data_IF_250021652679
#
_entry.id   IF_250021652679
#
_cell.length_a   1.000
_cell.length_b   1.000
_cell.length_c   1.000
_cell.angle_alpha   90.00
_cell.angle_beta   90.00
_cell.angle_gamma   90.00
#
_symmetry.space_group_name_H-M   'P 1'
#
loop_
_entity.id
_entity.type
_entity.pdbx_description
1 polymer ?
#
# COMPACT_ATOMS: atom_id res chain seq x y z
N UNK A 1 38.92 29.39 -29.43
CA UNK A 1 37.25 28.78 -29.48
C UNK A 1 37.35 27.33 -29.25
N UNK A 2 38.20 26.20 -29.57
CA UNK A 2 37.77 24.66 -29.07
C UNK A 2 37.45 24.55 -27.83
N UNK A 3 37.97 25.42 -26.68
CA UNK A 3 37.97 24.80 -25.13
C UNK A 3 36.50 25.39 -24.77
N UNK A 4 35.96 26.68 -25.21
CA UNK A 4 35.03 27.41 -24.88
C UNK A 4 33.42 26.28 -25.14
N UNK A 5 33.63 25.88 -26.49
CA UNK A 5 32.59 24.43 -26.54
C UNK A 5 32.17 23.75 -25.89
N UNK A 6 33.44 23.18 -25.32
CA UNK A 6 33.89 21.88 -24.49
C UNK A 6 33.25 22.18 -23.30
N UNK A 7 33.18 23.09 -22.59
CA UNK A 7 32.50 23.58 -21.30
C UNK A 7 31.15 23.93 -21.22
N UNK A 8 30.65 24.46 -22.70
CA UNK A 8 29.47 24.95 -23.14
C UNK A 8 28.63 23.30 -23.00
N UNK A 9 29.29 22.60 -23.66
CA UNK A 9 28.32 21.09 -24.27
C UNK A 9 28.12 20.34 -21.99
N UNK A 10 29.01 20.85 -21.74
CA UNK A 10 29.31 19.85 -20.66
C UNK A 10 28.12 20.98 -19.49
N UNK A 11 27.61 22.28 -19.18
CA UNK A 11 26.94 22.91 -18.74
C UNK A 11 25.45 22.41 -18.94
N UNK A 12 25.54 22.55 -20.53
CA UNK A 12 24.20 21.74 -21.52
C UNK A 12 23.45 20.41 -20.95
N UNK A 13 24.57 19.55 -21.09
CA UNK A 13 24.22 17.74 -20.55
C UNK A 13 23.74 18.06 -19.05
N UNK A 14 24.56 18.66 -17.84
CA UNK A 14 23.83 18.79 -16.59
C UNK A 14 22.76 19.29 -16.93
N UNK A 15 22.36 20.28 -17.39
CA UNK A 15 20.80 21.34 -17.53
C UNK A 15 19.86 20.00 -17.79
N UNK A 16 20.08 19.30 -19.09
CA UNK A 16 19.17 18.25 -19.35
C UNK A 16 19.18 17.26 -18.41
N UNK A 17 20.07 16.74 -17.58
CA UNK A 17 19.49 15.50 -16.86
C UNK A 17 19.22 16.27 -15.63
N UNK A 18 19.12 17.41 -15.03
CA UNK A 18 18.16 17.90 -14.17
C UNK A 18 16.61 18.06 -14.65
N UNK A 19 16.57 18.56 -15.84
CA UNK A 19 15.19 18.66 -16.48
C UNK A 19 15.11 17.03 -16.63
N UNK A 20 15.53 16.49 -16.76
CA UNK A 20 14.81 14.75 -16.94
C UNK A 20 14.90 14.15 -15.66
N UNK A 21 15.49 14.16 -14.51
CA UNK A 21 15.26 13.73 -13.25
C UNK A 21 13.92 14.71 -12.27
N UNK A 22 13.74 15.84 -13.24
CA UNK A 22 12.49 16.35 -12.21
C UNK A 22 11.41 15.61 -12.97
N UNK A 23 11.57 15.83 -14.66
CA UNK A 23 10.26 15.19 -14.90
C UNK A 23 9.66 13.86 -14.75
N UNK A 24 11.31 12.98 -14.23
CA UNK A 24 11.05 11.42 -14.02
C UNK A 24 10.46 11.90 -12.32
N UNK A 25 10.86 12.53 -11.37
CA UNK A 25 10.30 13.13 -10.19
C UNK A 25 8.72 13.18 -10.07
N UNK A 26 8.56 14.12 -11.10
CA UNK A 26 7.42 14.94 -10.91
C UNK A 26 6.03 13.48 -11.40
N UNK A 27 6.54 12.57 -12.47
CA UNK A 27 5.67 11.82 -12.83
C UNK A 27 5.50 10.55 -11.93
N UNK A 28 6.79 10.35 -10.99
CA UNK A 28 6.82 9.21 -10.08
C UNK A 28 5.71 9.49 -9.20
N UNK A 29 6.06 10.94 -8.28
CA UNK A 29 5.04 11.51 -7.83
C UNK A 29 3.70 11.62 -8.36
N UNK A 30 3.04 11.99 -9.09
CA UNK A 30 1.77 11.76 -9.73
C UNK A 30 1.49 10.31 -10.15
N UNK A 31 2.28 9.45 -10.07
CA UNK A 31 2.21 7.78 -10.56
C UNK A 31 1.69 7.19 -9.10
N UNK A 32 1.89 8.11 -7.74
CA UNK A 32 1.39 7.59 -6.76
C UNK A 32 0.06 8.17 -6.33
N UNK A 33 -0.67 9.07 -7.23
CA UNK A 33 -2.18 9.31 -6.99
C UNK A 33 -2.91 8.90 -8.34
N UNK A 34 -1.95 7.52 -8.93
CA UNK A 34 -3.22 7.17 -10.35
C UNK A 34 -2.76 6.03 -10.85
N UNK A 35 -2.32 5.30 -9.27
CA UNK A 35 -2.83 3.68 -9.69
C UNK A 35 -4.16 3.27 -9.19
N UNK A 36 -5.28 4.04 -10.24
CA UNK A 36 -6.80 3.37 -10.64
C UNK A 36 -6.41 1.80 -11.59
N UNK A 37 -5.62 0.86 -11.36
CA UNK A 37 -6.91 -0.30 -11.51
C UNK A 37 -6.76 -1.38 -10.48
N UNK A 38 -8.14 -1.04 -10.16
CA UNK A 38 -8.18 -2.84 -9.24
C UNK A 38 -7.81 -2.83 -7.59
N UNK A 39 -7.00 -1.68 -7.06
CA UNK A 39 -6.66 -1.97 -5.66
C UNK A 39 -7.49 -0.91 -4.68
N UNK A 40 -8.54 -1.29 -3.97
CA UNK A 40 -9.47 -0.34 -2.73
C UNK A 40 -8.03 0.52 -2.02
N UNK A 41 -7.86 1.84 -2.69
CA UNK A 41 -7.66 2.97 -2.27
C UNK A 41 -8.01 3.19 -0.83
N UNK A 42 -7.63 2.55 -0.10
CA UNK A 42 -7.66 3.26 1.13
C UNK A 42 -6.79 4.69 1.52
N UNK A 43 -7.48 6.12 1.32
CA UNK A 43 -7.17 7.48 1.99
C UNK A 43 -6.86 7.64 2.65
N UNK A 44 -5.36 7.13 2.86
CA UNK A 44 -4.26 7.62 4.00
C UNK A 44 -4.71 9.26 4.16
N UNK A 45 -5.98 9.58 4.52
CA UNK A 45 -5.97 11.03 5.21
C UNK A 45 -5.06 10.96 6.38
N UNK A 46 -4.69 11.32 6.88
CA UNK A 46 -3.21 11.27 8.12
C UNK A 46 -4.03 12.05 9.12
N UNK A 47 -5.32 11.40 9.50
CA UNK A 47 -5.19 11.99 11.23
C UNK A 47 -6.03 10.44 11.78
N UNK A 48 -5.07 10.08 13.01
CA UNK A 48 -6.31 9.19 13.92
C UNK A 48 -5.43 7.24 13.53
N UNK A 49 -4.58 7.15 14.59
CA UNK A 49 -4.19 5.73 14.67
C UNK A 49 -3.24 5.09 14.10
N UNK A 50 -2.73 3.84 14.07
CA UNK A 50 -1.91 3.09 13.40
C UNK A 50 -3.02 2.56 12.61
N UNK A 51 -2.67 3.28 11.44
CA UNK A 51 -3.99 2.52 9.92
C UNK A 51 -3.91 1.21 9.68
N UNK A 52 -2.83 0.53 9.56
CA UNK A 52 -2.10 -0.59 9.22
C UNK A 52 -1.65 -1.34 10.55
N UNK A 53 -2.12 -2.72 11.05
CA UNK A 53 -2.01 -3.66 11.78
C UNK A 53 -1.06 -4.83 11.09
N UNK A 54 0.02 -4.85 11.67
CA UNK A 54 0.85 -6.46 11.20
C UNK A 54 -0.05 -7.87 12.18
N UNK A 55 0.43 -8.31 11.92
CA UNK A 55 -0.55 -10.03 12.21
C UNK A 55 -0.39 -10.41 13.52
N UNK A 56 0.48 -10.01 14.16
CA UNK A 56 0.65 -9.62 16.04
C UNK A 56 0.04 -8.95 16.42
N UNK A 57 -0.05 -7.44 15.68
CA UNK A 57 -1.05 -6.57 16.09
C UNK A 57 -2.66 -6.60 16.15
N UNK A 58 -2.57 -7.64 14.71
CA UNK A 58 -4.50 -8.14 14.24
C UNK A 58 -4.83 -9.06 15.54
N UNK A 59 -3.92 -9.42 15.87
CA UNK A 59 -3.84 -10.52 17.08
C UNK A 59 -4.77 -10.02 18.27
N UNK A 60 -3.55 -9.03 18.72
CA UNK A 60 -4.12 -8.28 19.64
C UNK A 60 -5.01 -7.55 19.66
N UNK A 61 -5.66 -7.18 18.36
CA UNK A 61 -6.37 -6.35 18.15
C UNK A 61 -8.07 -7.15 18.75
N UNK A 62 -8.22 -8.16 17.74
CA UNK A 62 -8.93 -9.15 17.51
C UNK A 62 -9.38 -9.32 18.99
N UNK A 63 -8.43 -9.82 19.75
CA UNK A 63 -8.22 -10.37 20.89
C UNK A 63 -8.22 -11.97 21.17
N UNK A 64 -7.81 -12.53 19.84
CA UNK A 64 -7.76 -13.56 19.04
C UNK A 64 -6.46 -14.59 19.67
N UNK A 65 -6.87 -16.34 19.84
CA UNK A 65 -5.46 -16.64 19.72
C UNK A 65 -4.68 -16.88 18.29
N UNK A 66 -3.62 -17.24 18.40
CA UNK A 66 -3.08 -17.65 17.15
C UNK A 66 -3.41 -18.63 16.23
N UNK A 67 -4.37 -19.20 16.31
CA UNK A 67 -4.56 -20.60 15.79
C UNK A 67 -6.24 -20.31 14.96
N UNK A 68 -6.65 -18.97 15.53
CA UNK A 68 -8.00 -18.58 15.15
C UNK A 68 -7.37 -17.60 14.16
N UNK A 69 -6.75 -16.69 14.18
CA UNK A 69 -5.74 -15.65 13.24
C UNK A 69 -5.31 -16.79 12.38
N UNK A 70 -4.54 -17.76 11.93
CA UNK A 70 -4.50 -18.82 11.26
C UNK A 70 -5.38 -19.23 10.31
N UNK A 71 -6.74 -19.24 10.87
CA UNK A 71 -8.27 -19.58 10.16
C UNK A 71 -8.30 -18.38 9.51
N UNK A 72 -8.09 -17.11 9.56
CA UNK A 72 -8.68 -15.61 8.82
C UNK A 72 -7.79 -15.58 8.17
N UNK A 73 -6.50 -16.16 7.65
CA UNK A 73 -5.37 -15.92 6.81
C UNK A 73 -5.79 -16.35 5.24
N UNK A 74 -5.64 -15.28 4.48
CA UNK A 74 -5.58 -15.51 3.01
C UNK A 74 -5.23 -17.09 2.69
N UNK A 75 -6.14 -18.19 2.63
CA UNK A 75 -5.53 -19.54 1.83
C UNK A 75 -5.95 -19.56 0.57
N UNK A 76 -4.41 -20.33 -0.38
CA UNK A 76 -5.01 -20.22 -1.63
C UNK A 76 -5.46 -21.64 -1.65
N UNK A 77 -6.68 -21.59 -2.14
CA UNK A 77 -7.91 -22.84 -2.77
C UNK A 77 -7.57 -22.64 -4.01
N UNK A 78 -7.24 -23.74 -4.63
CA UNK A 78 -7.20 -23.95 -6.39
C UNK A 78 -7.22 -22.73 -7.59
N UNK A 79 -6.44 -22.15 -7.04
CA UNK A 79 -5.70 -20.89 -7.77
C UNK A 79 -6.54 -19.81 -7.04
N UNK A 80 -7.55 -19.09 -6.52
CA UNK A 80 -7.91 -18.71 -5.88
C UNK A 80 -7.69 -18.39 -4.22
N UNK A 81 -6.91 -16.98 -3.94
CA UNK A 81 -6.45 -16.24 -3.23
C UNK A 81 -8.07 -16.12 -2.06
N UNK A 82 -8.71 -17.24 -1.34
CA UNK A 82 -10.05 -16.96 -0.50
C UNK A 82 -9.36 -16.14 0.76
N UNK A 83 -9.69 -15.08 0.68
CA UNK A 83 -9.31 -14.14 2.46
C UNK A 83 -10.69 -13.82 3.10
N UNK A 84 -11.21 -14.22 4.21
CA UNK A 84 -12.45 -13.77 5.07
C UNK A 84 -12.08 -12.35 5.29
N UNK A 85 -10.73 -12.13 5.99
CA UNK A 85 -10.37 -10.98 6.62
C UNK A 85 -10.13 -9.81 5.27
N UNK A 86 -9.92 -8.99 5.83
CA UNK A 86 -9.75 -7.18 5.09
C UNK A 86 -8.26 -7.54 4.85
N UNK A 87 -7.25 -7.33 3.93
CA UNK A 87 -5.43 -7.38 3.89
C UNK A 87 -5.41 -6.52 3.00
N UNK A 88 -3.91 -5.85 3.20
CA UNK A 88 -3.04 -5.90 2.51
C UNK A 88 -1.87 -6.03 2.15
N UNK A 89 -1.51 -6.22 1.07
CA UNK A 89 0.05 -6.84 0.66
C UNK A 89 0.85 -5.80 0.23
N UNK A 90 1.82 -5.93 1.31
CA UNK A 90 2.94 -4.86 1.39
C UNK A 90 4.30 -5.56 0.69
N UNK A 91 4.71 -5.88 -0.27
CA UNK A 91 5.70 -7.12 -0.72
C UNK A 91 5.52 -8.64 -0.29
N UNK A 92 6.20 -8.65 0.74
CA UNK A 92 6.24 -9.65 1.73
C UNK A 92 5.81 -10.50 2.31
N UNK A 93 4.93 -9.40 2.97
CA UNK A 93 3.98 -9.13 4.48
C UNK A 93 2.68 -8.48 4.15
N UNK A 94 1.56 -9.31 5.00
CA UNK A 94 0.40 -9.03 4.81
C UNK A 94 0.15 -8.05 6.29
N UNK A 95 -0.49 -6.79 5.60
CA UNK A 95 -0.78 -5.92 6.82
C UNK A 95 -2.32 -5.85 7.15
N UNK A 96 -3.02 -5.19 8.26
CA UNK A 96 -4.38 -5.64 8.22
C UNK A 96 -4.71 -3.72 8.33
N UNK A 97 -5.88 -3.05 7.42
CA UNK A 97 -6.40 -1.73 7.97
C UNK A 97 -7.53 -1.72 8.79
N UNK A 98 -6.96 -1.32 9.98
CA UNK A 98 -8.39 -0.95 11.32
C UNK A 98 -9.20 -0.45 10.60
N UNK A 99 -9.73 0.47 10.00
CA UNK A 99 -10.48 0.97 9.42
C UNK A 99 -11.63 -0.71 8.58
N UNK A 100 -11.03 -1.62 8.08
CA UNK A 100 -11.35 -2.32 7.38
C UNK A 100 -12.23 -3.64 7.99
N UNK A 101 -10.91 -3.68 8.92
CA UNK A 101 -11.39 -4.77 10.09
C UNK A 101 -12.52 -4.18 10.64
N UNK A 102 -12.82 -2.88 11.35
CA UNK A 102 -13.65 -2.74 11.81
C UNK A 102 -15.33 -2.92 10.99
N UNK A 103 -15.19 -2.76 10.04
CA UNK A 103 -16.39 -2.43 8.76
C UNK A 103 -16.51 -3.98 8.94
N UNK A 104 -15.58 -4.96 8.26
CA UNK A 104 -15.89 -6.40 8.55
C UNK A 104 -16.19 -7.09 9.54
N UNK A 105 -16.09 -6.61 10.92
CA UNK A 105 -16.70 -7.15 12.16
C UNK A 105 -17.96 -6.53 11.65
N UNK A 106 -18.21 -5.22 11.85
CA UNK A 106 -19.74 -4.89 11.80
C UNK A 106 -20.74 -5.34 10.98
N UNK A 107 -20.08 -5.96 10.00
CA UNK A 107 -20.87 -6.74 8.88
C UNK A 107 -20.74 -8.07 9.22
N UNK A 108 -20.23 -8.98 9.74
CA UNK A 108 -20.20 -10.49 10.51
C UNK A 108 -20.77 -10.21 11.57
N UNK A 109 -20.95 -8.95 12.58
CA UNK A 109 -21.43 -9.44 13.73
C UNK A 109 -23.19 -8.80 13.00
N UNK A 110 -23.44 -8.22 12.10
CA UNK A 110 -24.81 -7.74 11.87
C UNK A 110 -25.58 -8.60 11.22
N UNK A 111 -24.77 -9.99 10.43
CA UNK A 111 -25.43 -11.25 9.54
C UNK A 111 -25.72 -12.32 10.88
N UNK A 112 -25.04 -12.24 12.32
CA UNK A 112 -25.00 -13.75 13.56
C UNK A 112 -26.64 -12.97 14.33
N UNK A 113 -27.18 -12.03 13.92
CA UNK A 113 -28.03 -11.68 14.79
C UNK A 113 -29.77 -11.58 13.72
N UNK A 114 -29.32 -12.06 12.77
CA UNK A 114 -30.81 -11.71 11.48
C UNK A 114 -31.87 -13.30 11.67
#
# INVERSE_FOLDING_TARGET
>A
MKQLSTNISLIILGVCILIGAWMISNALQNSNSHITDDQVTVNMNSTEGPQLLSSMELKDYLGISKEQLEMLYPRKEDDVIISEIPYIKMGYEYYFPVKAIDRWLEETEGKTFQ
#
